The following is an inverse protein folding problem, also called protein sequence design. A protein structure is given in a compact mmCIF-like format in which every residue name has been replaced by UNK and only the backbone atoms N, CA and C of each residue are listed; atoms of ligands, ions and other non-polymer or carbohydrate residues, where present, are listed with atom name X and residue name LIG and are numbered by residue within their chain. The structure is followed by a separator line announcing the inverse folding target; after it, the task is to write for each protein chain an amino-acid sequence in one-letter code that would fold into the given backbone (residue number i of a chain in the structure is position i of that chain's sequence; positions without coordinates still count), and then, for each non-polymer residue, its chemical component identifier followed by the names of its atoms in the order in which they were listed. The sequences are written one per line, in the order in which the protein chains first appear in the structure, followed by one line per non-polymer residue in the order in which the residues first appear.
data_IF_408330969742
#
_entry.id   IF_408330969742
#
_cell.length_a   1.000
_cell.length_b   1.000
_cell.length_c   1.000
_cell.angle_alpha   90.00
_cell.angle_beta   90.00
_cell.angle_gamma   90.00
#
_symmetry.space_group_name_H-M   'P 1'
#
loop_
_entity.id
_entity.type
_entity.pdbx_description
1 polymer ?
#
# COMPACT_ATOMS: atom_id res chain seq x y z
N UNK A 1 18.02 -4.75 25.21
CA UNK A 1 18.24 -2.85 25.31
C UNK A 1 18.67 -2.42 24.31
N UNK A 2 19.91 -2.57 23.43
CA UNK A 2 20.86 -1.86 22.69
C UNK A 2 19.39 -1.79 21.20
N UNK A 3 18.66 -2.73 20.72
CA UNK A 3 18.18 -3.06 19.94
C UNK A 3 16.63 -2.23 19.67
N UNK A 4 16.19 -2.05 20.94
CA UNK A 4 14.93 -0.92 21.24
C UNK A 4 15.15 -0.08 21.36
N UNK A 5 16.37 0.44 21.89
CA UNK A 5 16.84 1.68 21.96
C UNK A 5 16.99 2.41 20.60
N UNK A 6 17.64 1.65 19.60
CA UNK A 6 17.92 1.95 17.85
C UNK A 6 16.85 2.17 17.18
N UNK A 7 15.74 1.45 17.92
CA UNK A 7 14.42 1.41 17.01
C UNK A 7 13.57 2.46 16.94
N UNK A 8 13.85 3.20 18.26
CA UNK A 8 13.26 4.51 19.40
C UNK A 8 13.42 5.42 18.19
N UNK A 9 15.04 5.30 18.66
CA UNK A 9 16.00 6.42 17.66
C UNK A 9 15.80 6.47 16.42
N UNK A 10 15.30 5.57 15.40
CA UNK A 10 15.13 5.37 14.26
C UNK A 10 13.85 6.14 13.91
N UNK A 11 13.21 5.91 14.31
CA UNK A 11 11.72 6.54 14.37
C UNK A 11 11.80 8.26 15.12
N UNK A 12 12.08 8.32 15.74
CA UNK A 12 12.28 9.48 16.21
C UNK A 12 13.18 10.68 15.44
N UNK A 13 14.45 9.73 14.87
CA UNK A 13 15.27 10.88 13.50
C UNK A 13 14.48 10.93 12.56
N UNK A 14 13.86 9.61 12.15
CA UNK A 14 13.05 9.44 10.84
C UNK A 14 12.08 11.09 10.55
N UNK A 15 11.28 10.50 11.57
CA UNK A 15 10.10 12.41 12.11
C UNK A 15 10.54 13.59 11.79
N UNK A 16 11.77 14.08 12.16
CA UNK A 16 12.63 15.12 12.59
C UNK A 16 13.05 14.92 10.99
N UNK A 17 13.63 14.42 10.22
CA UNK A 17 14.02 13.98 8.95
C UNK A 17 12.36 14.53 7.85
N UNK A 18 11.63 13.89 8.51
CA UNK A 18 10.66 13.78 7.54
C UNK A 18 9.98 15.64 7.58
N UNK A 19 9.78 16.33 8.52
CA UNK A 19 9.71 17.66 8.73
C UNK A 19 10.46 18.62 8.36
N UNK A 20 11.78 18.30 8.38
CA UNK A 20 12.46 18.90 7.48
C UNK A 20 12.67 18.88 5.88
N UNK A 21 12.21 17.71 5.46
CA UNK A 21 11.84 17.78 3.93
C UNK A 21 10.73 18.37 3.55
N UNK A 22 9.52 18.55 4.51
CA UNK A 22 8.41 19.32 4.26
C UNK A 22 8.67 20.26 4.46
N UNK A 23 9.41 21.14 5.76
CA UNK A 23 9.96 22.71 5.61
C UNK A 23 10.49 22.96 4.03
N UNK A 24 11.76 22.19 3.60
CA UNK A 24 12.38 21.94 2.49
C UNK A 24 11.26 22.82 1.46
N UNK A 25 10.32 21.44 1.46
CA UNK A 25 9.37 21.28 -0.13
C UNK A 25 8.26 22.97 0.23
N UNK A 26 8.10 23.27 1.20
CA UNK A 26 7.05 24.35 1.20
C UNK A 26 8.30 25.60 0.61
N UNK A 27 9.75 25.74 1.00
CA UNK A 27 10.43 26.63 0.39
C UNK A 27 11.11 26.67 -1.04
N UNK A 28 10.13 25.26 -1.60
CA UNK A 28 10.17 25.34 -3.31
C UNK A 28 11.65 24.65 -3.46
N UNK A 29 12.22 23.82 -2.23
CA UNK A 29 13.20 22.96 -2.59
C UNK A 29 13.13 21.34 -2.20
N UNK A 30 12.44 20.97 -3.40
CA UNK A 30 12.39 19.73 -3.74
C UNK A 30 13.57 19.06 -3.85
N UNK A 31 14.76 18.87 -4.91
CA UNK A 31 15.74 18.34 -5.06
C UNK A 31 16.39 18.52 -3.52
N UNK A 32 16.43 19.58 -2.55
CA UNK A 32 16.93 19.56 -1.19
C UNK A 32 16.69 18.44 -0.74
N UNK A 33 15.74 18.29 -0.33
CA UNK A 33 14.55 17.27 0.40
C UNK A 33 14.76 15.50 0.14
N UNK A 34 14.97 16.03 -1.67
CA UNK A 34 14.94 14.41 -2.10
C UNK A 34 16.42 14.19 -1.81
N UNK A 35 17.32 14.73 -1.51
CA UNK A 35 18.67 14.43 -1.20
C UNK A 35 18.97 14.01 0.60
N UNK A 36 17.95 15.01 0.75
CA UNK A 36 18.13 14.77 2.74
C UNK A 36 17.49 13.25 3.07
N UNK A 37 16.25 13.08 2.08
CA UNK A 37 15.89 11.79 2.55
C UNK A 37 16.52 10.43 1.92
N UNK A 38 16.98 10.72 0.64
CA UNK A 38 17.77 9.45 0.08
C UNK A 38 19.31 8.90 0.86
N UNK A 39 20.00 10.20 1.29
CA UNK A 39 20.90 10.00 2.59
C UNK A 39 20.60 9.74 3.40
N UNK A 40 19.45 10.08 4.43
CA UNK A 40 18.91 9.49 5.45
C UNK A 40 18.46 7.77 5.73
N UNK A 41 18.16 7.68 4.72
CA UNK A 41 17.83 5.94 4.12
C UNK A 41 19.27 5.37 4.13
N UNK A 42 20.26 5.67 3.55
CA UNK A 42 21.47 5.46 2.94
C UNK A 42 22.05 4.89 4.34
N UNK A 43 21.87 5.90 5.36
CA UNK A 43 22.82 6.43 6.76
C UNK A 43 22.43 5.32 7.71
N UNK A 44 21.07 5.16 7.77
CA UNK A 44 20.44 4.39 8.96
C UNK A 44 19.86 3.09 8.48
N UNK A 45 19.67 2.63 7.26
CA UNK A 45 19.09 1.75 6.95
C UNK A 45 19.59 0.78 5.55
N UNK A 46 21.08 1.45 5.14
CA UNK A 46 21.55 1.19 4.28
C UNK A 46 20.91 0.99 2.78
N UNK A 47 20.13 1.64 3.19
CA UNK A 47 18.79 1.59 1.45
C UNK A 47 19.06 2.72 0.95
N UNK A 48 19.28 3.04 -0.08
CA UNK A 48 18.92 4.04 -1.00
C UNK A 48 17.41 3.63 -1.96
N UNK A 49 17.02 5.28 -2.00
CA UNK A 49 15.75 5.14 -3.03
C UNK A 49 15.59 3.93 -3.92
N UNK A 50 16.41 4.16 -4.70
CA UNK A 50 16.43 3.60 -6.45
C UNK A 50 16.72 2.12 -5.85
N UNK A 51 17.36 1.74 -4.70
CA UNK A 51 17.63 0.10 -4.21
C UNK A 51 16.11 -0.20 -3.95
N UNK A 52 15.77 0.70 -3.07
CA UNK A 52 14.08 0.12 -2.62
C UNK A 52 13.76 -0.03 -3.79
N UNK A 53 13.07 0.80 -4.76
CA UNK A 53 12.35 0.76 -5.83
C UNK A 53 12.85 -0.67 -7.14
N UNK A 54 14.00 -1.04 -6.81
CA UNK A 54 14.23 -2.06 -7.57
C UNK A 54 14.00 -3.46 -7.06
N UNK A 55 13.61 -3.27 -6.07
CA UNK A 55 13.23 -4.81 -5.25
C UNK A 55 12.03 -5.03 -5.55
N UNK A 56 11.88 -6.54 -5.33
CA UNK A 56 10.33 -6.78 -5.20
C UNK A 56 10.27 -6.26 -3.56
N UNK A 57 8.60 -6.36 -3.34
CA UNK A 57 7.99 -5.91 -2.08
C UNK A 57 8.73 -7.14 -0.80
N UNK A 58 8.57 -8.24 -1.54
CA UNK A 58 8.89 -9.47 -0.18
C UNK A 58 10.62 -9.48 -0.45
N UNK A 59 11.57 -9.46 -1.21
CA UNK A 59 12.51 -8.88 -0.90
C UNK A 59 13.43 -7.35 -0.34
N UNK A 60 12.26 -6.54 -0.81
CA UNK A 60 12.41 -5.49 0.60
C UNK A 60 11.89 -5.71 1.75
N UNK A 61 10.93 -6.04 2.41
CA UNK A 61 10.98 -6.24 3.72
C UNK A 61 11.76 -7.56 4.24
N UNK A 62 12.92 -8.36 3.24
CA UNK A 62 13.59 -9.33 3.51
C UNK A 62 14.90 -8.67 4.16
N UNK A 63 15.20 -7.89 3.43
CA UNK A 63 16.29 -7.15 3.38
C UNK A 63 15.73 -5.89 4.67
N UNK A 64 14.55 -5.90 4.96
CA UNK A 64 14.33 -5.42 6.06
C UNK A 64 14.01 -5.85 7.80
N UNK A 65 14.14 -7.06 7.33
CA UNK A 65 14.09 -8.40 8.23
C UNK A 65 15.41 -8.48 9.50
N UNK A 66 15.15 -8.44 10.81
CA UNK A 66 16.06 -8.68 11.81
C UNK A 66 15.84 -10.38 12.30
N UNK A 67 16.01 -11.27 12.24
CA UNK A 67 16.14 -12.43 13.15
C UNK A 67 15.11 -13.50 11.41
N UNK A 68 14.85 -12.71 10.61
CA UNK A 68 13.80 -13.85 9.96
C UNK A 68 12.83 -13.22 9.72
N UNK A 69 12.16 -11.72 10.15
CA UNK A 69 10.73 -11.29 10.58
C UNK A 69 11.18 -10.05 10.00
N UNK A 70 10.37 -9.34 9.38
CA UNK A 70 10.38 -7.95 8.60
C UNK A 70 10.16 -6.93 9.97
N UNK A 71 10.88 -5.86 10.30
CA UNK A 71 11.21 -5.10 10.97
C UNK A 71 10.38 -3.94 11.41
N UNK A 72 9.06 -3.61 11.91
CA UNK A 72 7.72 -2.91 11.65
C UNK A 72 8.47 -1.46 11.75
N UNK A 73 9.12 -0.77 12.33
CA UNK A 73 9.88 0.43 12.78
C UNK A 73 10.41 0.70 10.96
N UNK A 74 10.88 -0.05 10.63
CA UNK A 74 12.29 -0.28 9.30
C UNK A 74 11.03 0.10 8.24
N UNK A 75 9.82 -0.78 8.33
CA UNK A 75 9.42 -0.64 6.73
C UNK A 75 8.03 0.69 7.15
N UNK A 76 8.13 0.80 8.26
CA UNK A 76 7.35 2.12 8.34
C UNK A 76 7.98 3.29 8.47
N UNK A 77 9.15 3.61 8.63
CA UNK A 77 10.12 4.49 8.07
C UNK A 77 10.33 4.67 6.40
N UNK A 78 10.73 3.43 6.16
CA UNK A 78 10.61 3.05 4.36
C UNK A 78 9.45 3.96 3.69
N UNK A 79 8.22 2.94 4.22
CA UNK A 79 7.52 3.49 3.52
C UNK A 79 6.66 5.07 3.37
N UNK A 80 7.23 5.73 4.52
CA UNK A 80 6.80 7.33 5.05
C UNK A 80 7.98 8.10 4.07
N UNK A 81 9.20 7.41 3.76
CA UNK A 81 10.13 8.01 3.39
C UNK A 81 9.67 8.14 1.43
N UNK A 82 9.36 6.65 0.79
CA UNK A 82 8.75 6.65 -0.37
C UNK A 82 8.02 7.42 -0.85
N UNK A 83 6.68 7.53 -0.11
CA UNK A 83 5.55 8.77 0.09
C UNK A 83 5.72 9.87 -0.05
N UNK A 84 6.89 10.26 0.92
CA UNK A 84 7.68 11.59 0.78
C UNK A 84 8.26 11.94 0.01
N UNK A 85 9.17 11.38 -1.07
CA UNK A 85 9.76 10.78 -2.09
C UNK A 85 8.66 11.27 -3.48
N UNK A 86 7.39 10.81 -3.34
CA UNK A 86 6.69 10.48 -3.99
C UNK A 86 6.11 12.15 -4.40
N UNK A 87 6.08 13.01 -3.10
CA UNK A 87 5.26 14.17 -2.84
C UNK A 87 6.15 15.12 -3.60
N UNK A 88 7.73 14.82 -3.78
CA UNK A 88 8.49 15.98 -4.24
C UNK A 88 8.61 15.81 -5.28
N UNK A 89 8.54 14.63 -5.62
CA UNK A 89 8.75 14.17 -7.17
C UNK A 89 7.52 14.44 -8.44
N UNK A 90 6.16 14.01 -7.35
CA UNK A 90 5.13 14.97 -8.27
C UNK A 90 5.13 16.56 -7.53
N UNK A 91 5.44 17.06 -6.95
CA UNK A 91 5.44 18.66 -7.09
C UNK A 91 6.61 19.02 -8.21
N UNK A 92 7.47 18.25 -8.52
CA UNK A 92 8.74 18.38 -9.60
C UNK A 92 7.49 18.12 -10.98
N UNK A 93 6.49 17.60 -11.29
CA UNK A 93 6.08 17.11 -12.34
C UNK A 93 6.65 15.88 -13.00
N UNK A 94 7.56 15.30 -11.94
CA UNK A 94 7.95 13.70 -12.35
C UNK A 94 7.16 12.37 -11.96
N UNK A 95 5.69 12.82 -12.85
CA UNK A 95 4.96 11.65 -12.35
C UNK A 95 5.20 9.94 -12.48
N UNK A 96 6.30 10.05 -13.26
CA UNK A 96 6.76 8.68 -13.95
C UNK A 96 7.70 8.18 -12.76
N UNK A 97 8.08 9.01 -11.98
CA UNK A 97 8.78 8.67 -10.64
C UNK A 97 8.22 8.35 -9.17
N UNK A 98 7.00 9.00 -9.56
CA UNK A 98 6.64 9.49 -8.42
C UNK A 98 5.27 8.21 -8.65
N UNK A 99 4.50 8.00 -8.94
CA UNK A 99 3.58 7.47 -9.13
C UNK A 99 3.48 5.83 -8.37
N UNK A 100 5.08 5.17 -8.86
CA UNK A 100 5.69 3.46 -8.81
C UNK A 100 5.89 3.58 -6.84
N UNK A 101 6.07 5.12 -6.58
CA UNK A 101 6.83 5.12 -5.29
C UNK A 101 5.37 5.51 -4.26
N UNK A 102 4.91 5.65 -4.58
CA UNK A 102 3.33 6.12 -4.37
C UNK A 102 2.55 4.82 -3.71
N UNK A 103 2.90 3.85 -5.17
CA UNK A 103 1.97 2.86 -5.04
C UNK A 103 2.80 1.73 -4.03
N UNK A 104 4.54 1.57 -3.97
CA UNK A 104 4.98 0.61 -2.99
C UNK A 104 4.89 1.43 -1.38
N UNK A 105 4.26 2.81 -1.66
CA UNK A 105 4.36 2.87 0.03
C UNK A 105 3.31 2.54 -0.02
N UNK A 106 2.21 2.59 -0.21
CA UNK A 106 0.64 1.90 0.16
C UNK A 106 0.79 0.53 -0.07
N UNK A 107 1.55 -0.75 -0.79
CA UNK A 107 1.87 -1.92 -0.48
C UNK A 107 2.44 -2.02 0.56
N UNK A 108 3.61 -1.17 1.40
CA UNK A 108 4.14 -1.51 2.42
C UNK A 108 3.29 -0.71 3.63
N UNK A 109 2.56 0.01 3.84
CA UNK A 109 1.41 0.28 5.11
C UNK A 109 0.51 -0.90 5.29
N UNK A 110 -0.22 -1.27 3.70
CA UNK A 110 -1.19 -2.36 3.96
C UNK A 110 -0.32 -3.62 4.57
N UNK A 111 0.85 -3.73 4.31
CA UNK A 111 1.47 -4.78 4.82
C UNK A 111 1.51 -4.94 6.30
N UNK A 112 1.86 -3.28 6.97
CA UNK A 112 2.07 -3.18 8.44
C UNK A 112 0.44 -3.41 8.85
N UNK A 113 -0.52 -2.74 8.42
CA UNK A 113 -1.49 -3.21 8.84
C UNK A 113 -2.03 -4.76 9.27
N UNK A 114 -2.09 -5.65 7.77
CA UNK A 114 -2.28 -7.06 7.90
C UNK A 114 -1.69 -8.12 8.91
N UNK A 115 -0.54 -7.09 9.39
CA UNK A 115 0.33 -8.25 10.15
C UNK A 115 0.07 -7.75 11.71
N UNK A 116 -0.60 -6.45 12.16
CA UNK A 116 -0.68 -5.96 13.15
C UNK A 116 0.49 -5.79 13.98
N UNK A 117 1.14 -4.44 12.78
CA UNK A 117 2.79 -4.42 13.31
C UNK A 117 2.66 -2.35 13.36
N UNK A 118 1.62 -1.79 13.05
CA UNK A 118 1.16 -0.15 13.38
C UNK A 118 2.07 0.17 14.47
N UNK A 119 2.99 0.85 14.44
CA UNK A 119 3.74 1.65 15.41
C UNK A 119 3.07 3.35 16.22
N UNK A 120 2.83 2.90 17.07
CA UNK A 120 2.29 4.06 18.05
C UNK A 120 3.02 5.20 17.88
N UNK A 121 2.09 6.31 17.27
CA UNK A 121 2.71 8.03 16.45
C UNK A 121 2.83 7.91 15.29
N UNK A 122 2.87 6.38 14.32
CA UNK A 122 2.82 6.89 13.28
C UNK A 122 1.45 6.32 12.30
N UNK A 123 0.78 7.01 12.21
CA UNK A 123 -0.69 6.81 11.43
C UNK A 123 -0.78 6.38 10.33
N UNK A 124 -0.43 4.88 10.23
CA UNK A 124 -0.63 4.10 9.04
C UNK A 124 -1.60 4.20 8.09
N UNK A 125 -2.73 4.29 9.08
CA UNK A 125 -4.17 4.51 8.13
C UNK A 125 -4.70 5.78 7.46
N UNK A 126 -4.44 6.59 8.22
CA UNK A 126 -4.25 8.12 7.81
C UNK A 126 -3.27 8.16 6.62
N UNK A 127 -1.95 7.41 6.73
CA UNK A 127 -0.93 7.49 5.37
C UNK A 127 -1.60 6.73 4.09
N UNK A 128 -2.48 5.75 4.41
CA UNK A 128 -2.93 4.94 3.49
C UNK A 128 -4.12 5.58 2.95
N UNK A 129 -4.69 6.20 3.09
CA UNK A 129 -5.90 6.74 2.44
C UNK A 129 -5.41 8.42 1.95
N UNK A 130 -4.60 9.22 2.73
CA UNK A 130 -3.75 10.23 1.59
C UNK A 130 -2.88 9.24 0.23
N UNK A 131 -2.22 8.42 0.39
CA UNK A 131 -1.31 7.41 -0.66
C UNK A 131 -2.87 7.20 -1.98
N UNK A 132 -4.32 6.30 -1.50
CA UNK A 132 -5.49 6.09 -1.95
C UNK A 132 -5.55 8.04 -3.11
N UNK A 133 -5.79 8.41 -2.09
CA UNK A 133 -6.40 9.55 -3.01
C UNK A 133 -5.13 10.31 -4.02
N UNK A 134 -3.60 10.22 -3.78
CA UNK A 134 -2.45 10.52 -4.55
C UNK A 134 -2.73 9.61 -5.90
N UNK A 135 -3.24 8.29 -5.69
CA UNK A 135 -3.30 7.26 -6.75
C UNK A 135 -4.46 7.02 -7.54
N UNK A 136 -5.67 7.52 -7.06
CA UNK A 136 -7.23 7.39 -7.48
C UNK A 136 -7.02 7.97 -8.79
N UNK A 137 -5.86 8.92 -9.24
CA UNK A 137 -6.23 9.67 -10.99
C UNK A 137 -5.46 8.42 -12.02
N UNK A 138 -5.22 7.15 -11.48
CA UNK A 138 -3.60 6.56 -12.17
C UNK A 138 -4.16 4.76 -12.28
N UNK A 139 -3.76 4.64 -13.29
CA UNK A 139 -4.59 3.41 -13.49
C UNK A 139 -3.06 2.65 -12.59
N UNK A 140 -3.58 1.76 -11.73
CA UNK A 140 -2.62 0.82 -10.67
C UNK A 140 -1.78 -0.61 -11.42
N UNK A 141 -0.99 -0.80 -11.33
CA UNK A 141 -0.64 -2.27 -11.40
C UNK A 141 -1.00 -2.98 -10.55
N UNK A 142 -1.42 -4.54 -11.54
CA UNK A 142 -1.45 -5.70 -10.91
C UNK A 142 -1.27 -6.15 -9.29
N UNK A 143 0.20 -5.74 -8.81
CA UNK A 143 0.79 -6.14 -7.60
C UNK A 143 0.17 -5.28 -6.52
N UNK A 144 -0.04 -4.02 -6.73
CA UNK A 144 -1.09 -2.51 -5.98
C UNK A 144 -2.40 -3.72 -6.14
N UNK A 145 -3.03 -3.47 -7.12
CA UNK A 145 -4.13 -4.30 -6.77
C UNK A 145 -4.46 -5.35 -6.26
N UNK A 146 -3.89 -6.01 -6.31
CA UNK A 146 -3.79 -7.36 -5.58
C UNK A 146 -4.03 -7.22 -3.61
N UNK A 147 -2.74 -6.16 -3.71
CA UNK A 147 -2.69 -6.22 -1.89
C UNK A 147 -4.07 -4.99 -1.70
N UNK A 148 -4.66 -4.18 -2.40
CA UNK A 148 -5.75 -3.69 -2.42
C UNK A 148 -6.97 -4.51 -2.23
N UNK A 149 -7.48 -5.26 -2.97
CA UNK A 149 -8.71 -5.89 -3.10
C UNK A 149 -8.94 -6.83 -1.78
N UNK A 150 -8.06 -7.25 -0.77
CA UNK A 150 -8.24 -7.85 0.38
C UNK A 150 -8.83 -6.61 1.36
N UNK A 151 -8.15 -5.37 1.21
CA UNK A 151 -8.25 -4.47 2.11
C UNK A 151 -9.37 -3.77 2.11
N UNK A 152 -10.06 -3.55 0.56
CA UNK A 152 -11.22 -2.64 0.47
C UNK A 152 -12.19 -4.24 1.09
N UNK A 153 -12.13 -5.07 1.03
CA UNK A 153 -12.91 -6.24 1.82
C UNK A 153 -12.89 -5.67 3.10
N UNK A 154 -11.84 -5.91 3.93
CA UNK A 154 -11.34 -5.46 5.58
C UNK A 154 -12.33 -4.51 5.57
N UNK A 155 -11.70 -3.18 4.82
CA UNK A 155 -12.56 -1.70 5.47
C UNK A 155 -14.14 -1.83 5.44
N UNK A 156 -14.71 -2.75 4.76
CA UNK A 156 -16.30 -2.74 4.27
C UNK A 156 -16.47 -1.92 2.96
N UNK A 157 -15.45 -1.61 2.23
CA UNK A 157 -15.85 -1.24 0.87
C UNK A 157 -15.65 -2.20 -0.16
N UNK A 158 -17.47 -2.60 -0.32
CA UNK A 158 -16.96 -3.98 -0.71
C UNK A 158 -17.52 -3.97 -2.92
N UNK A 159 -18.01 -2.71 -2.61
CA UNK A 159 -18.26 -2.40 -4.21
C UNK A 159 -16.99 -2.17 -5.17
N UNK A 160 -15.89 -1.61 -4.16
CA UNK A 160 -14.75 -1.71 -4.90
C UNK A 160 -13.55 -2.63 -4.40
N UNK A 161 -14.15 -3.42 -3.87
CA UNK A 161 -13.54 -4.60 -3.76
C UNK A 161 -13.67 -5.71 -4.67
N UNK A 162 -15.10 -5.60 -5.45
CA UNK A 162 -15.74 -6.24 -6.53
C UNK A 162 -15.21 -5.76 -7.64
N UNK A 163 -15.16 -4.65 -7.47
CA UNK A 163 -14.03 -4.39 -9.14
C UNK A 163 -12.95 -4.49 -9.11
N UNK A 164 -12.46 -4.47 -8.17
CA UNK A 164 -10.70 -4.84 -8.38
C UNK A 164 -10.66 -6.68 -8.32
N UNK A 165 -11.63 -7.01 -7.77
CA UNK A 165 -11.52 -8.61 -8.46
C UNK A 165 -11.89 -8.97 -10.12
N UNK A 166 -12.84 -7.94 -10.65
CA UNK A 166 -12.70 -8.13 -12.11
C UNK A 166 -11.78 -7.47 -12.67
N UNK A 167 -11.25 -6.46 -12.52
CA UNK A 167 -9.62 -5.48 -12.91
C UNK A 167 -9.03 -6.91 -13.27
N UNK A 168 -8.48 -7.29 -11.61
CA UNK A 168 -6.99 -8.59 -11.30
C UNK A 168 -7.95 -9.40 -12.64
N UNK A 169 -9.29 -10.36 -12.54
CA UNK A 169 -9.44 -10.90 -13.47
C UNK A 169 -9.11 -11.18 -14.94
N UNK A 170 -9.49 -9.53 -15.17
CA UNK A 170 -9.01 -8.74 -16.84
C UNK A 170 -7.56 -9.24 -16.77
N UNK A 171 -6.47 -8.94 -16.40
CA UNK A 171 -5.49 -8.88 -15.95
C UNK A 171 -4.69 -10.73 -15.98
N UNK A 172 -5.66 -11.42 -15.21
CA UNK A 172 -5.08 -12.80 -15.49
C UNK A 172 -4.65 -13.43 -14.06
N UNK A 173 -4.44 -12.16 -13.73
CA UNK A 173 -4.17 -11.91 -11.88
C UNK A 173 -5.07 -12.71 -10.37
N UNK A 174 -6.23 -13.20 -10.76
CA UNK A 174 -6.54 -13.92 -10.01
C UNK A 174 -7.19 -15.03 -10.59
N UNK A 175 -7.83 -16.42 -9.73
CA UNK A 175 -8.06 -17.38 -10.39
C UNK A 175 -9.65 -17.66 -10.20
N UNK A 176 -10.33 -18.18 -10.39
CA UNK A 176 -11.87 -18.66 -10.46
C UNK A 176 -12.32 -18.75 -9.04
N UNK A 177 -11.48 -19.73 -7.96
CA UNK A 177 -11.58 -20.46 -6.63
C UNK A 177 -11.23 -18.75 -5.74
N UNK A 178 -10.34 -17.91 -5.99
CA UNK A 178 -10.30 -16.80 -5.26
C UNK A 178 -11.64 -16.06 -5.42
N UNK A 179 -12.30 -15.66 -6.71
CA UNK A 179 -13.49 -14.76 -6.23
C UNK A 179 -14.43 -15.79 -6.17
N UNK A 180 -14.73 -16.96 -6.34
CA UNK A 180 -15.75 -17.91 -5.96
C UNK A 180 -15.77 -17.60 -3.98
N UNK A 181 -14.32 -18.02 -3.38
CA UNK A 181 -14.01 -17.52 -1.74
C UNK A 181 -14.35 -16.31 -1.61
N UNK A 182 -14.21 -15.25 -2.18
CA UNK A 182 -14.93 -14.09 -2.37
C UNK A 182 -16.32 -13.64 -2.24
N UNK A 183 -17.13 -14.19 -2.69
CA UNK A 183 -18.20 -14.05 -2.92
C UNK A 183 -19.12 -15.56 -1.52
N UNK A 184 -18.56 -15.65 -1.83
CA UNK A 184 -18.82 -16.70 -0.44
C UNK A 184 -19.01 -16.50 0.91
N UNK A 185 -17.52 -15.15 0.80
CA UNK A 185 -17.34 -14.54 2.38
C UNK A 185 -18.60 -13.51 2.48
N UNK A 186 -18.86 -12.90 1.21
CA UNK A 186 -19.81 -11.89 1.14
C UNK A 186 -21.07 -12.45 1.35
N UNK A 187 -21.81 -13.59 1.03
CA UNK A 187 -22.70 -14.09 1.06
C UNK A 187 -23.42 -14.52 2.65
N UNK A 188 -22.05 -14.16 3.76
CA UNK A 188 -22.59 -14.08 4.64
C UNK A 188 -22.60 -12.56 5.80
N UNK A 189 -22.53 -11.77 4.75
CA UNK A 189 -22.47 -10.74 5.55
C UNK A 189 -24.12 -10.22 6.00
N UNK A 190 -24.73 -9.14 6.55
CA UNK A 190 -25.91 -8.80 6.61
C UNK A 190 -26.50 -7.69 5.42
N UNK A 191 -27.39 -7.94 5.52
CA UNK A 191 -27.94 -6.52 4.66
C UNK A 191 -27.05 -5.53 4.93
N UNK A 192 -27.76 -4.69 6.20
CA UNK A 192 -27.06 -3.25 6.46
C UNK A 192 -25.67 -3.46 6.16
N UNK A 193 -24.86 -4.54 6.40
CA UNK A 193 -23.32 -4.07 6.17
C UNK A 193 -23.17 -4.56 4.51
N UNK A 194 -23.77 -5.11 3.51
CA UNK A 194 -23.52 -5.16 2.57
C UNK A 194 -24.19 -3.39 1.69
N UNK A 195 -25.03 -2.69 2.11
CA UNK A 195 -25.45 -1.38 1.76
C UNK A 195 -24.33 -0.32 2.11
N UNK A 196 -23.69 -0.74 3.50
CA UNK A 196 -23.00 0.20 4.11
C UNK A 196 -22.07 -0.13 2.94
N UNK A 197 -21.42 -1.43 2.32
CA UNK A 197 -20.46 -1.61 1.48
C UNK A 197 -20.56 -1.20 0.54
N UNK A 198 -21.79 -0.75 0.10
CA UNK A 198 -22.02 0.09 -1.36
C UNK A 198 -22.26 -1.45 -2.36
N UNK A 199 -22.73 -2.58 -1.71
CA UNK A 199 -22.95 -4.06 -2.80
C UNK A 199 -23.99 -4.56 -1.77
N UNK A 200 -26.06 -3.57 -2.48
CA UNK A 200 -26.42 -4.63 -1.98
C UNK A 200 -27.20 -6.02 -2.81
N UNK A 201 -28.01 -6.71 -1.90
CA UNK A 201 -27.43 -8.17 -1.72
C UNK A 201 -28.19 -8.65 -3.11
N UNK A 202 -29.22 -8.19 -3.83
CA UNK A 202 -29.52 -8.47 -5.29
C UNK A 202 -28.17 -8.12 -6.42
N UNK A 203 -27.31 -7.02 -6.16
CA UNK A 203 -25.78 -6.93 -7.07
C UNK A 203 -24.71 -7.83 -6.68
N UNK A 204 -24.87 -8.31 -5.26
CA UNK A 204 -23.88 -8.82 -4.70
C UNK A 204 -24.16 -10.48 -5.54
N UNK A 205 -25.60 -10.92 -5.19
CA UNK A 205 -25.76 -12.34 -5.91
C UNK A 205 -25.59 -12.44 -7.79
N UNK A 206 -25.77 -10.99 -8.23
CA UNK A 206 -25.76 -10.93 -9.96
C UNK A 206 -23.86 -10.97 -9.77
N UNK A 207 -23.42 -10.47 -9.45
CA UNK A 207 -21.95 -10.46 -9.29
C UNK A 207 -21.52 -11.96 -9.64
N UNK A 208 -21.92 -12.66 -8.11
CA UNK A 208 -22.04 -14.12 -7.83
C UNK A 208 -21.79 -14.97 -9.24
N UNK A 209 -23.00 -14.91 -9.67
CA UNK A 209 -23.84 -15.52 -10.89
C UNK A 209 -22.91 -15.08 -12.26
N UNK A 210 -22.18 -13.60 -12.34
CA UNK A 210 -21.40 -13.45 -13.49
C UNK A 210 -20.12 -13.48 -13.81
N UNK A 211 -19.59 -13.76 -12.05
CA UNK A 211 -18.50 -14.22 -11.80
C UNK A 211 -18.01 -16.14 -12.07
N UNK A 212 -19.55 -16.34 -12.46
CA UNK A 212 -19.49 -18.10 -12.00
C UNK A 212 -19.50 -18.53 -14.16
N UNK A 213 -19.59 -17.47 -14.72
CA UNK A 213 -20.17 -17.38 -16.50
C UNK A 213 -18.80 -17.28 -16.64
N UNK A 214 -18.08 -16.22 -16.63
CA UNK A 214 -17.20 -15.64 -16.91
C UNK A 214 -16.13 -16.52 -16.74
N UNK A 215 -15.51 -17.53 -15.10
CA UNK A 215 -14.62 -18.35 -15.17
C UNK A 215 -15.32 -19.78 -15.91
N UNK A 216 -16.16 -19.70 -16.42
CA UNK A 216 -16.69 -20.92 -17.64
C UNK A 216 -16.39 -20.65 -19.05
N UNK A 217 -16.46 -19.39 -19.52
CA UNK A 217 -16.02 -19.14 -20.87
C UNK A 217 -14.90 -18.53 -21.07
N UNK A 218 -13.65 -18.79 -20.02
CA UNK A 218 -12.20 -18.44 -19.47
C UNK A 218 -11.70 -20.27 -19.65
N UNK A 219 -12.19 -20.73 -19.23
CA UNK A 219 -11.96 -22.51 -19.36
C UNK A 219 -12.08 -23.26 -20.64
N UNK A 220 -12.55 -22.93 -21.11
CA UNK A 220 -13.20 -23.62 -22.64
C UNK A 220 -12.10 -23.23 -23.76
#
# INVERSE_FOLDING_TARGET
MFERDYLVRLLTQAGLILGRAQQLREQQKQREALELVDEYLGKELRLRSRLAMGLSDEDLLSMLSVTGNPNAESVTVVAAFLQQEAELLADLGQEDESIPRYAKALRLNLYLIRNDMEIEGWDVRRSINELLAALTPYELDSDTKRVLWPWFEGDGKLAEAENMLYELAEAGKINAEEGHAFYERLSAYGVAELEAGGLPRDEMEEGRRQWGALMKENAG
#
